data_IF_659436241550
#
_entry.id   IF_659436241550
#
_cell.length_a   1.000
_cell.length_b   1.000
_cell.length_c   1.000
_cell.angle_alpha   90.00
_cell.angle_beta   90.00
_cell.angle_gamma   90.00
#
_symmetry.space_group_name_H-M   'P 1'
#
loop_
_entity.id
_entity.type
_entity.pdbx_description
1 polymer ?
#
# COMPACT_ATOMS: atom_id res chain seq x y z
N UNK A 1 -18.01 -12.19 -10.60
CA UNK A 1 -16.58 -11.48 -10.69
C UNK A 1 -15.65 -12.57 -10.92
N UNK A 2 -14.73 -12.41 -11.39
CA UNK A 2 -13.72 -13.71 -11.03
C UNK A 2 -12.79 -13.57 -9.84
N UNK A 3 -12.21 -14.46 -9.62
CA UNK A 3 -10.90 -14.28 -8.26
C UNK A 3 -10.03 -13.73 -8.85
N UNK A 4 -9.62 -13.75 -10.50
CA UNK A 4 -8.40 -12.92 -10.81
C UNK A 4 -8.42 -11.30 -10.59
N UNK A 5 -9.56 -11.05 -11.47
CA UNK A 5 -10.00 -9.52 -11.07
C UNK A 5 -9.59 -8.89 -9.57
N UNK A 6 -10.03 -9.53 -8.66
CA UNK A 6 -10.47 -9.25 -7.10
C UNK A 6 -8.81 -9.07 -6.97
N UNK A 7 -8.31 -10.47 -7.19
CA UNK A 7 -6.62 -10.56 -6.35
C UNK A 7 -5.92 -8.82 -7.41
N UNK A 8 -6.16 -8.56 -8.49
CA UNK A 8 -5.50 -7.65 -9.12
C UNK A 8 -6.15 -6.47 -8.46
N UNK A 9 -7.38 -6.35 -8.29
CA UNK A 9 -7.40 -4.91 -7.45
C UNK A 9 -7.57 -4.49 -5.91
N UNK A 10 -6.65 -5.62 -5.61
CA UNK A 10 -5.63 -5.20 -4.27
C UNK A 10 -4.75 -5.28 -4.54
N UNK A 11 -4.09 -5.53 -5.64
CA UNK A 11 -2.53 -4.72 -6.14
C UNK A 11 -2.26 -3.37 -6.71
N UNK A 12 -4.02 -2.93 -7.32
CA UNK A 12 -4.25 -1.57 -7.83
C UNK A 12 -4.53 -0.81 -5.96
N UNK A 13 -5.02 -1.49 -4.93
CA UNK A 13 -5.13 -0.66 -4.28
C UNK A 13 -3.73 -0.34 -3.14
N UNK A 14 -2.82 -1.10 -3.23
CA UNK A 14 -1.83 -0.96 -2.79
C UNK A 14 -1.30 0.41 -3.26
N UNK A 15 -1.32 0.64 -4.34
CA UNK A 15 -0.51 1.11 -5.60
C UNK A 15 1.14 0.97 -5.21
N UNK A 16 1.66 -0.52 -5.86
CA UNK A 16 3.23 -0.59 -6.01
C UNK A 16 3.88 0.56 -6.09
N UNK A 17 3.84 1.12 -6.80
CA UNK A 17 4.73 1.81 -7.77
C UNK A 17 5.11 3.05 -6.43
N UNK A 18 3.90 3.77 -6.03
CA UNK A 18 4.24 4.69 -5.13
C UNK A 18 4.76 3.78 -3.77
N UNK A 19 4.80 2.91 -3.64
CA UNK A 19 5.16 2.08 -2.22
C UNK A 19 6.41 1.94 -2.39
N UNK A 20 6.71 1.33 -4.04
CA UNK A 20 8.22 1.09 -4.28
C UNK A 20 9.17 2.29 -4.33
N UNK A 21 8.51 3.86 -4.39
CA UNK A 21 9.16 4.68 -4.35
C UNK A 21 9.26 5.32 -3.25
N UNK A 22 8.40 4.97 -1.68
CA UNK A 22 9.33 4.27 0.16
C UNK A 22 10.01 3.73 -0.12
N UNK A 23 10.14 2.52 -0.66
CA UNK A 23 11.25 1.54 -0.64
C UNK A 23 12.51 2.27 -1.11
N UNK A 24 12.67 2.86 -1.98
CA UNK A 24 13.65 3.16 -2.65
C UNK A 24 14.13 4.41 -1.60
N UNK A 25 13.46 5.14 -1.64
CA UNK A 25 13.50 6.61 -0.58
C UNK A 25 14.34 6.00 0.76
N UNK A 26 13.69 5.53 1.28
CA UNK A 26 13.90 5.17 2.70
C UNK A 26 15.56 4.13 2.78
N UNK A 27 15.53 2.79 1.72
CA UNK A 27 16.66 2.08 1.50
C UNK A 27 18.02 2.75 1.32
N UNK A 28 17.54 4.19 0.50
CA UNK A 28 19.05 4.83 -0.24
C UNK A 28 19.47 5.75 1.06
N UNK A 29 18.48 6.49 1.84
CA UNK A 29 18.39 7.45 3.06
C UNK A 29 18.96 6.76 4.09
N UNK A 30 18.94 5.21 4.33
CA UNK A 30 19.39 4.17 5.62
C UNK A 30 20.86 3.88 5.53
N UNK A 31 21.31 3.40 3.51
CA UNK A 31 22.02 3.59 3.19
C UNK A 31 23.16 4.64 3.88
N UNK A 32 22.79 6.18 2.90
CA UNK A 32 23.37 7.00 3.42
C UNK A 32 23.84 7.22 4.99
N UNK A 33 22.56 6.92 6.02
CA UNK A 33 22.89 7.52 7.31
C UNK A 33 24.09 6.94 7.91
N UNK A 34 23.93 5.10 7.30
CA UNK A 34 24.94 4.25 8.00
C UNK A 34 25.99 4.03 7.23
N UNK A 35 26.28 4.45 5.89
CA UNK A 35 27.42 4.00 5.53
C UNK A 35 27.75 2.39 4.98
N UNK A 36 26.34 1.75 5.30
CA UNK A 36 26.57 0.29 4.90
C UNK A 36 25.19 -0.49 4.85
N UNK A 37 25.20 -1.70 3.88
CA UNK A 37 23.84 -2.57 3.49
C UNK A 37 24.06 -3.25 4.52
N UNK A 38 22.90 -3.44 5.25
CA UNK A 38 22.41 -4.02 6.49
C UNK A 38 21.24 -4.86 6.09
N UNK A 39 21.11 -6.22 6.51
CA UNK A 39 19.53 -6.41 6.92
C UNK A 39 18.52 -5.38 7.11
N UNK A 40 19.35 -4.41 8.25
CA UNK A 40 18.03 -3.74 8.97
C UNK A 40 17.92 -2.22 7.72
N UNK A 41 18.82 -2.12 7.31
CA UNK A 41 18.48 -1.31 5.86
C UNK A 41 17.43 -1.89 5.04
N UNK A 42 17.62 -3.47 4.81
CA UNK A 42 16.52 -3.42 4.21
C UNK A 42 15.16 -4.20 4.78
N UNK A 43 14.92 -4.65 5.66
CA UNK A 43 13.75 -4.83 6.75
C UNK A 43 12.94 -2.85 6.82
N UNK A 44 13.58 -2.06 7.32
CA UNK A 44 12.87 -0.40 7.28
C UNK A 44 12.52 -0.12 5.79
N UNK A 45 13.01 -0.18 4.54
CA UNK A 45 12.33 0.03 3.86
C UNK A 45 11.15 -1.09 2.72
N UNK A 46 11.20 -2.75 3.24
CA UNK A 46 10.06 -3.38 3.27
C UNK A 46 8.97 -2.50 4.47
N UNK A 47 9.46 -2.27 5.46
CA UNK A 47 8.34 -1.47 6.61
C UNK A 47 7.82 -0.31 5.85
N UNK A 48 8.86 0.67 4.93
CA UNK A 48 8.03 1.86 4.41
C UNK A 48 7.11 1.56 3.45
N UNK A 49 7.70 0.86 2.04
CA UNK A 49 6.59 0.11 1.73
C UNK A 49 5.17 -0.30 2.18
N UNK A 50 5.21 -0.99 3.02
CA UNK A 50 3.99 -1.85 3.60
C UNK A 50 2.92 -0.46 4.12
N UNK A 51 3.59 0.24 4.92
CA UNK A 51 3.23 1.70 5.33
C UNK A 51 2.75 2.46 4.11
N UNK A 52 2.98 2.45 3.63
CA UNK A 52 2.68 3.67 2.07
C UNK A 52 1.26 3.25 1.11
N UNK A 53 1.76 1.34 1.46
CA UNK A 53 0.61 0.86 0.54
C UNK A 53 -0.90 0.99 1.53
N UNK A 54 -0.51 1.00 2.71
CA UNK A 54 -1.27 0.95 3.57
C UNK A 54 -2.09 2.45 3.60
N UNK A 55 -1.32 3.15 3.69
CA UNK A 55 -1.88 4.88 3.61
C UNK A 55 -2.69 4.71 1.98
N UNK A 56 -2.16 4.22 1.18
CA UNK A 56 -3.15 4.30 -0.80
C UNK A 56 -4.44 3.45 0.01
N UNK A 57 -4.19 2.67 0.50
CA UNK A 57 -5.22 1.96 0.37
C UNK A 57 -6.52 2.89 1.46
N UNK A 58 -6.29 3.15 2.50
CA UNK A 58 -6.95 4.16 3.70
C UNK A 58 -7.77 5.46 2.51
N UNK A 59 -6.59 5.88 1.67
CA UNK A 59 -6.86 6.82 1.38
C UNK A 59 -8.08 6.97 -0.05
N UNK A 60 -8.25 5.33 -0.42
CA UNK A 60 -9.11 5.01 -1.14
C UNK A 60 -10.64 4.51 -0.27
N UNK A 61 -10.22 4.23 0.63
CA UNK A 61 -11.42 3.89 1.48
C UNK A 61 -12.53 5.33 1.93
N UNK A 62 -11.56 6.42 2.63
CA UNK A 62 -11.97 7.52 2.58
C UNK A 62 -12.51 8.26 1.52
N UNK A 63 -12.21 8.17 0.19
CA UNK A 63 -12.20 8.98 -0.88
C UNK A 63 -13.56 8.35 -1.53
N UNK A 64 -13.69 7.29 -1.02
CA UNK A 64 -15.26 6.00 -2.01
C UNK A 64 -16.08 7.41 -2.76
N UNK A 65 -16.65 8.33 -2.22
CA UNK A 65 -17.61 9.56 -2.47
C UNK A 65 -17.49 9.99 -3.29
N UNK A 66 -15.61 10.69 -3.52
CA UNK A 66 -15.56 11.84 -4.58
C UNK A 66 -15.15 10.68 -5.63
N UNK A 67 -14.02 9.69 -4.92
CA UNK A 67 -14.32 8.68 -5.80
C UNK A 67 -15.59 7.44 -7.35
N UNK A 68 -16.43 7.80 -6.45
CA UNK A 68 -17.60 7.05 -7.50
C UNK A 68 -17.94 7.87 -8.32
N UNK A 69 -17.68 9.62 -8.09
CA UNK A 69 -17.96 10.60 -9.40
C UNK A 69 -16.84 10.48 -10.33
N UNK A 70 -15.14 10.87 -9.72
CA UNK A 70 -14.11 11.10 -10.59
C UNK A 70 -13.78 9.83 -10.68
N UNK A 71 -13.64 8.84 -10.38
CA UNK A 71 -12.88 7.56 -10.58
C UNK A 71 -13.58 6.40 -10.69
N UNK A 72 -14.78 6.00 -10.86
CA UNK A 72 -15.57 5.04 -11.18
C UNK A 72 -15.17 3.75 -10.90
N UNK A 73 -14.14 3.46 -12.32
CA UNK A 73 -13.64 2.42 -12.27
C UNK A 73 -11.87 1.77 -11.06
N UNK A 74 -12.11 2.46 -10.16
CA UNK A 74 -11.03 2.27 -9.23
C UNK A 74 -11.66 1.02 -8.10
N UNK A 75 -11.00 0.13 -7.83
CA UNK A 75 -11.58 -1.06 -6.89
C UNK A 75 -12.53 -1.39 -6.11
N UNK A 76 -12.92 0.07 -5.42
CA UNK A 76 -13.59 0.37 -4.25
C UNK A 76 -15.07 0.55 -4.92
N UNK A 77 -15.17 1.83 -6.03
CA UNK A 77 -16.13 2.20 -6.24
C UNK A 77 -17.07 1.20 -7.57
N UNK A 78 -15.99 0.77 -8.15
CA UNK A 78 -16.47 -0.59 -9.33
C UNK A 78 -17.33 -1.83 -8.90
N UNK A 79 -16.95 -1.94 -7.16
CA UNK A 79 -17.69 -3.15 -6.49
C UNK A 79 -16.56 -4.25 -6.75
N UNK A 80 -15.22 -4.16 -7.28
CA UNK A 80 -14.25 -5.09 -7.21
C UNK A 80 -13.84 -5.47 -5.65
N UNK A 81 -13.89 -4.29 -4.62
CA UNK A 81 -13.59 -5.04 -3.72
C UNK A 81 -14.78 -3.95 -3.04
N UNK A 82 -15.15 -4.75 -1.68
CA UNK A 82 -16.35 -4.24 -0.94
C UNK A 82 -15.17 -2.98 0.05
N UNK A 83 -15.99 -2.08 0.60
CA UNK A 83 -15.13 -0.73 1.47
C UNK A 83 -14.33 -1.08 2.47
N UNK A 84 -15.28 -1.86 2.93
CA UNK A 84 -14.53 -2.51 4.49
C UNK A 84 -13.17 -3.36 4.18
N UNK A 85 -13.62 -4.52 3.25
CA UNK A 85 -12.50 -4.62 3.03
C UNK A 85 -10.74 -4.09 2.55
N UNK A 86 -10.98 -2.71 1.78
CA UNK A 86 -10.10 -2.54 1.28
C UNK A 86 -9.46 -1.48 2.84
N UNK A 87 -10.49 -1.43 3.88
CA UNK A 87 -10.00 -1.22 5.23
C UNK A 87 -9.06 -2.04 6.15
N UNK A 88 -9.72 -3.32 5.91
CA UNK A 88 -9.01 -3.92 6.72
C UNK A 88 -7.84 -4.82 5.94
N UNK A 89 -7.78 -4.58 4.67
CA UNK A 89 -6.49 -4.67 4.11
C UNK A 89 -5.16 -3.33 4.60
N UNK A 90 -6.14 -2.35 4.44
CA UNK A 90 -4.89 -1.42 5.05
C UNK A 90 -4.51 -1.19 6.24
N UNK A 91 -5.41 -2.15 7.40
CA UNK A 91 -4.76 -2.39 8.48
C UNK A 91 -3.98 -3.61 8.31
N UNK A 92 -4.46 -4.73 7.74
CA UNK A 92 -3.77 -5.13 7.65
C UNK A 92 -1.97 -5.08 7.12
N UNK A 93 -1.82 -4.05 6.28
CA UNK A 93 -0.46 -4.22 5.74
C UNK A 93 0.25 -3.22 6.77
N UNK A 94 -0.57 -2.19 7.18
CA UNK A 94 -0.14 -1.18 8.27
C UNK A 94 0.86 -1.89 9.72
N UNK A 95 0.49 -2.84 9.68
CA UNK A 95 0.14 -4.21 11.01
C UNK A 95 1.43 -4.72 10.57
N UNK A 96 1.70 -5.10 9.60
CA UNK A 96 2.84 -5.96 8.82
C UNK A 96 4.00 -5.07 8.79
N UNK A 97 3.41 -3.44 8.18
CA UNK A 97 4.86 -2.91 8.50
C UNK A 97 5.16 -2.58 9.88
N UNK A 98 4.16 -1.93 10.61
CA UNK A 98 5.06 -2.04 12.02
C UNK A 98 5.38 -3.18 12.71
N UNK A 99 5.29 -4.40 12.93
CA UNK A 99 5.57 -5.48 12.75
C UNK A 99 7.15 -6.05 12.57
N UNK A 100 7.26 -5.38 10.80
CA UNK A 100 8.35 -5.98 10.87
C UNK A 100 9.75 -4.63 10.66
N UNK A 101 9.16 -3.70 11.15
CA UNK A 101 10.58 -1.82 11.12
C UNK A 101 10.30 -1.43 12.77
#
# INVERSE_FOLDING_TARGET
>A
MSFVRTAIAYVELSRPINGLIAFVSVFLGAIFASGSFTLSTLIVAVSAFLVLSAGNAINDFCDYQIDVINKPLRPIPSGCIQRQHALVFSLILLLMGLLLG
#
